data_IF_478268105654
#
_entry.id   IF_478268105654
#
_cell.length_a   1.000
_cell.length_b   1.000
_cell.length_c   1.000
_cell.angle_alpha   90.00
_cell.angle_beta   90.00
_cell.angle_gamma   90.00
#
_symmetry.space_group_name_H-M   'P 1'
#
loop_
_entity.id
_entity.type
_entity.pdbx_description
1 polymer ?
#
# COMPACT_ATOMS: atom_id res chain seq x y z
N UNK A 1 14.11 -16.65 -9.60
CA UNK A 1 13.11 -16.62 -9.29
C UNK A 1 12.89 -16.46 -7.58
N UNK A 2 12.63 -15.32 -7.27
CA UNK A 2 12.33 -14.76 -5.82
C UNK A 2 11.32 -15.16 -5.15
N UNK A 3 10.46 -16.56 -4.98
CA UNK A 3 9.56 -17.40 -4.45
C UNK A 3 9.69 -16.80 -2.63
N UNK A 4 8.39 -15.93 -2.62
CA UNK A 4 7.66 -15.55 -1.01
C UNK A 4 8.20 -14.77 -0.34
N UNK A 5 8.59 -13.79 -0.47
CA UNK A 5 8.74 -13.26 0.56
C UNK A 5 7.52 -11.72 1.17
N UNK A 6 6.86 -11.88 -0.45
CA UNK A 6 5.73 -10.42 -0.50
C UNK A 6 4.39 -11.65 -1.51
N UNK A 7 4.05 -12.22 -0.80
CA UNK A 7 2.69 -12.58 -1.11
C UNK A 7 1.94 -11.55 -0.71
N UNK A 8 1.16 -11.14 -1.68
CA UNK A 8 -0.11 -9.98 -1.35
C UNK A 8 -0.82 -10.28 -0.58
N UNK A 9 -0.83 -9.64 0.76
CA UNK A 9 -1.86 -9.45 1.65
C UNK A 9 -2.84 -8.86 1.82
N UNK A 10 -4.58 -9.39 1.90
CA UNK A 10 -5.25 -8.55 2.14
C UNK A 10 -4.71 -7.65 3.67
N UNK A 11 -4.67 -6.63 3.89
CA UNK A 11 -4.73 -6.16 4.95
C UNK A 11 -6.46 -4.97 5.91
N UNK A 12 -5.76 -4.26 6.59
CA UNK A 12 -6.88 -3.74 7.36
C UNK A 12 -7.87 -2.48 6.31
N UNK A 13 -7.25 -2.14 5.12
CA UNK A 13 -7.23 -1.75 4.10
C UNK A 13 -8.70 -2.48 2.56
N UNK A 14 -9.61 -2.27 2.87
CA UNK A 14 -10.03 -3.48 1.68
C UNK A 14 -9.45 -3.21 0.23
N UNK A 15 -9.31 -4.22 -0.31
CA UNK A 15 -9.22 -4.74 -1.94
C UNK A 15 -7.36 -3.91 -2.04
N UNK A 16 -6.87 -3.50 -0.90
CA UNK A 16 -5.46 -2.94 -1.02
C UNK A 16 -4.63 -4.22 -1.03
N UNK A 17 -3.56 -4.59 -1.82
CA UNK A 17 -3.24 -6.07 -1.87
C UNK A 17 -1.51 -5.29 -1.85
N UNK A 18 -1.01 -5.32 -0.89
CA UNK A 18 0.83 -5.05 0.07
C UNK A 18 1.07 -5.90 0.62
N UNK A 19 2.50 -5.84 0.49
CA UNK A 19 3.67 -7.08 0.96
C UNK A 19 3.25 -6.60 3.06
N UNK A 20 3.51 -7.53 3.63
CA UNK A 20 3.74 -7.37 4.71
C UNK A 20 4.19 -6.34 5.63
N UNK A 21 5.16 -5.92 5.33
CA UNK A 21 6.09 -5.04 5.57
C UNK A 21 5.62 -3.44 5.17
N UNK A 22 4.38 -3.59 4.26
CA UNK A 22 4.09 -2.21 3.97
C UNK A 22 3.15 -2.42 5.14
N UNK A 23 2.52 -2.94 5.29
CA UNK A 23 1.51 -2.98 6.22
C UNK A 23 1.72 -2.61 7.84
N UNK A 24 3.20 -3.11 8.37
CA UNK A 24 3.31 -3.28 9.64
C UNK A 24 3.89 -2.05 9.57
N UNK A 25 4.17 -1.10 8.59
CA UNK A 25 4.81 0.41 8.61
C UNK A 25 3.72 1.20 8.67
N UNK A 26 2.46 1.09 7.91
CA UNK A 26 1.08 1.55 7.99
C UNK A 26 0.50 1.69 9.35
N UNK A 27 0.27 0.64 10.05
CA UNK A 27 0.11 0.04 11.23
C UNK A 27 0.62 1.07 12.32
N UNK A 28 1.90 0.77 12.10
CA UNK A 28 3.06 1.63 13.12
C UNK A 28 2.43 3.10 12.77
N UNK A 29 2.33 3.15 11.63
CA UNK A 29 2.14 5.39 11.69
C UNK A 29 0.63 5.66 11.74
N UNK A 30 -0.30 4.36 12.15
CA UNK A 30 -1.98 4.23 12.21
C UNK A 30 -3.02 4.91 11.05
N UNK A 31 -2.19 4.15 9.96
CA UNK A 31 -2.61 4.60 8.56
C UNK A 31 -3.58 3.20 8.25
N UNK A 32 -4.98 3.56 8.08
CA UNK A 32 -5.94 2.73 8.61
C UNK A 32 -7.02 2.49 7.39
N UNK A 33 -7.10 3.79 6.68
CA UNK A 33 -7.88 4.26 5.59
C UNK A 33 -7.42 4.06 4.48
N UNK A 34 -8.16 4.11 3.44
CA UNK A 34 -7.90 4.36 1.91
C UNK A 34 -7.41 5.71 1.93
N UNK A 35 -8.56 6.80 2.29
CA UNK A 35 -8.09 8.45 2.53
C UNK A 35 -7.02 8.81 2.93
N UNK A 36 -6.16 8.40 4.06
CA UNK A 36 -5.01 8.46 4.76
C UNK A 36 -3.90 7.99 3.96
N UNK A 37 -4.27 7.09 3.66
CA UNK A 37 -2.95 6.50 2.50
C UNK A 37 -2.80 7.01 1.68
N UNK A 38 -3.90 7.98 0.47
CA UNK A 38 -3.87 8.60 -0.39
C UNK A 38 -2.91 10.27 -0.09
N UNK A 39 -3.59 10.30 0.97
CA UNK A 39 -2.95 11.67 1.11
C UNK A 39 -1.71 11.82 1.54
N UNK A 40 -1.10 10.25 1.80
CA UNK A 40 0.65 10.71 2.00
C UNK A 40 1.14 9.89 1.06
N UNK A 41 0.71 9.52 0.14
CA UNK A 41 1.15 8.44 -1.20
C UNK A 41 2.12 8.65 -1.69
N UNK A 42 2.30 10.17 -1.88
CA UNK A 42 4.26 10.50 -2.37
C UNK A 42 5.02 11.01 -1.28
N UNK A 43 4.76 11.03 0.02
CA UNK A 43 5.38 10.66 1.06
C UNK A 43 6.00 9.47 1.45
N UNK A 44 5.36 8.20 1.29
CA UNK A 44 5.20 7.40 2.05
C UNK A 44 6.85 6.38 2.56
N UNK A 45 7.66 6.48 1.46
CA UNK A 45 9.27 6.92 1.39
C UNK A 45 9.50 7.22 2.60
N UNK A 46 8.79 8.40 3.36
CA UNK A 46 9.33 9.03 4.40
C UNK A 46 9.45 8.20 5.89
N UNK A 47 8.26 7.31 5.47
CA UNK A 47 8.04 6.24 6.43
C UNK A 47 8.94 5.39 7.54
N UNK A 48 9.36 5.59 8.33
CA UNK A 48 10.31 4.54 9.24
C UNK A 48 9.77 3.05 8.89
N UNK A 49 11.06 2.35 8.24
CA UNK A 49 10.58 0.99 7.71
C UNK A 49 10.10 0.67 6.05
N UNK A 50 9.47 2.08 5.32
CA UNK A 50 9.40 1.78 3.68
C UNK A 50 9.96 2.29 3.10
N UNK A 51 10.78 1.67 2.21
CA UNK A 51 11.91 1.54 1.55
C UNK A 51 11.20 2.39 -0.11
N UNK A 52 12.57 2.51 -0.97
CA UNK A 52 11.91 2.97 -2.61
C UNK A 52 10.65 1.71 -2.98
N UNK A 53 11.25 0.43 -2.39
CA UNK A 53 10.34 -1.02 -3.45
C UNK A 53 8.79 -0.54 -2.22
N UNK A 54 8.90 -0.52 -1.21
CA UNK A 54 7.82 -0.88 -0.45
C UNK A 54 6.91 0.27 -0.88
N UNK A 55 7.05 1.75 -1.21
CA UNK A 55 6.78 2.67 -1.51
C UNK A 55 5.88 2.65 -2.96
N UNK A 56 6.99 2.08 -3.85
CA UNK A 56 6.50 1.41 -5.23
C UNK A 56 5.47 0.48 -5.42
N UNK A 57 5.29 -0.74 -4.61
CA UNK A 57 4.65 -1.06 -4.47
C UNK A 57 2.71 -0.50 -3.95
N UNK A 58 2.85 0.11 -2.98
CA UNK A 58 2.02 0.79 -2.67
C UNK A 58 1.25 2.08 -3.40
N UNK A 59 1.94 2.47 -3.78
CA UNK A 59 1.54 3.64 -5.23
C UNK A 59 1.07 2.72 -6.47
N UNK A 60 1.67 1.71 -6.91
CA UNK A 60 1.23 0.74 -7.94
C UNK A 60 -0.45 0.22 -7.66
N UNK A 61 -0.66 -0.01 -5.98
CA UNK A 61 -1.78 -0.93 -5.43
C UNK A 61 -2.84 0.37 -5.48
N UNK A 62 -2.50 1.66 -5.10
CA UNK A 62 -3.32 2.30 -5.54
C UNK A 62 -3.56 3.08 -6.69
N UNK A 63 -3.28 2.81 -7.69
CA UNK A 63 -3.18 3.56 -8.97
C UNK A 63 -3.72 1.99 -9.80
N UNK A 64 -3.83 1.26 -8.90
CA UNK A 64 -5.07 0.15 -9.73
C UNK A 64 -6.08 0.00 -8.81
N UNK A 65 -6.26 0.60 -7.35
CA UNK A 65 -7.72 0.44 -7.33
C UNK A 65 -8.31 1.64 -7.71
N UNK A 66 -7.48 3.02 -8.46
CA UNK A 66 -8.25 4.15 -9.08
C UNK A 66 -8.74 3.92 -10.08
N UNK A 67 -7.91 3.03 -10.97
CA UNK A 67 -8.59 2.27 -12.15
C UNK A 67 -9.90 1.59 -12.19
N UNK A 68 -9.81 0.59 -11.23
CA UNK A 68 -11.39 -0.02 -10.90
C UNK A 68 -12.61 0.59 -10.43
N UNK A 69 -12.12 1.73 -9.36
CA UNK A 69 -13.26 2.45 -9.30
C UNK A 69 -13.86 3.47 -10.49
N UNK A 70 -13.08 4.08 -11.55
CA UNK A 70 -13.07 4.93 -12.61
C UNK A 70 -14.12 3.84 -13.39
N UNK A 71 -13.93 2.50 -13.45
CA UNK A 71 -14.55 1.70 -14.33
C UNK A 71 -15.83 1.15 -13.73
N UNK A 72 -16.03 1.63 -12.16
CA UNK A 72 -17.77 1.14 -11.82
C UNK A 72 -18.65 2.36 -11.53
N UNK A 73 -18.22 3.73 -11.94
CA UNK A 73 -18.71 5.04 -11.88
C UNK A 73 -19.21 5.18 -13.55
#
# INVERSE_FOLDING_TARGET
MHKGLFEDCEGPIRGLRLPLNAWNALDRENITTLAQLVAIADQVERLPGIGVKTALAIRTELDRIALLDARSA
#
